data_IF_245333020346
#
_entry.id   IF_245333020346
#
_cell.length_a   1.000
_cell.length_b   1.000
_cell.length_c   1.000
_cell.angle_alpha   90.00
_cell.angle_beta   90.00
_cell.angle_gamma   90.00
#
_symmetry.space_group_name_H-M   'P 1'
#
loop_
_entity.id
_entity.type
_entity.pdbx_description
1 polymer ?
#
# COMPACT_ATOMS: atom_id res chain seq x y z
N UNK A 1 6.81 -12.91 18.75
CA UNK A 1 6.53 -11.35 17.22
C UNK A 1 6.64 -12.36 16.12
N UNK A 2 7.34 -13.94 15.92
CA UNK A 2 6.92 -14.16 14.32
C UNK A 2 5.78 -15.22 14.75
N UNK A 3 5.46 -15.87 15.81
CA UNK A 3 3.81 -16.38 15.86
C UNK A 3 3.22 -15.60 15.86
N UNK A 4 2.82 -13.75 15.87
CA UNK A 4 1.60 -13.51 15.61
C UNK A 4 1.59 -12.66 13.88
N UNK A 5 2.62 -12.67 13.01
CA UNK A 5 2.98 -12.28 11.55
C UNK A 5 2.22 -13.86 11.14
N UNK A 6 2.54 -15.09 11.82
CA UNK A 6 1.84 -16.22 11.04
C UNK A 6 0.48 -16.47 11.33
N UNK A 7 -0.07 -16.25 12.48
CA UNK A 7 -1.47 -15.76 12.58
C UNK A 7 -2.39 -14.50 12.10
N UNK A 8 -1.49 -14.01 11.08
CA UNK A 8 -2.16 -12.61 10.52
C UNK A 8 -2.98 -13.19 9.48
N UNK A 9 -4.49 -13.20 9.55
CA UNK A 9 -5.42 -13.16 8.10
C UNK A 9 -5.06 -12.64 7.25
N UNK A 10 -4.04 -11.82 7.30
CA UNK A 10 -3.69 -11.33 5.89
C UNK A 10 -2.70 -12.08 5.09
N UNK A 11 -1.80 -12.93 6.28
CA UNK A 11 -0.87 -13.43 5.28
C UNK A 11 -1.59 -14.64 5.20
N UNK A 12 -2.16 -15.39 6.27
CA UNK A 12 -2.79 -16.86 5.78
C UNK A 12 -4.07 -16.55 4.80
N UNK A 13 -4.81 -15.34 4.28
CA UNK A 13 -5.26 -15.30 2.76
C UNK A 13 -4.67 -15.58 1.93
N UNK A 14 -2.90 -15.00 1.57
CA UNK A 14 -2.62 -14.66 0.73
C UNK A 14 -2.00 -16.08 0.02
N UNK A 15 -1.11 -16.98 1.10
CA UNK A 15 -0.49 -18.28 1.39
C UNK A 15 -1.87 -18.98 1.04
N UNK A 16 -3.09 -19.79 1.29
CA UNK A 16 -4.03 -20.11 1.23
C UNK A 16 -4.43 -19.76 -0.26
N UNK A 17 -4.38 -18.57 -0.76
CA UNK A 17 -4.34 -18.12 -2.24
C UNK A 17 -3.56 -18.27 -3.54
N UNK A 18 -2.15 -18.75 -2.88
CA UNK A 18 -1.26 -19.08 -3.69
C UNK A 18 -1.19 -20.76 -3.54
N UNK A 19 -1.00 -21.07 -2.81
CA UNK A 19 -1.95 -22.66 -2.37
C UNK A 19 -2.80 -23.07 -3.18
N UNK A 20 -3.85 -22.43 -3.67
CA UNK A 20 -5.15 -22.84 -3.77
C UNK A 20 -5.24 -22.77 -5.10
N UNK A 21 -4.26 -21.45 -5.80
CA UNK A 21 -4.24 -21.49 -7.45
C UNK A 21 -2.85 -22.12 -8.20
N UNK A 22 -2.38 -22.65 -7.28
CA UNK A 22 -1.43 -24.19 -7.74
C UNK A 22 -1.90 -25.41 -7.72
N UNK A 23 -3.15 -25.66 -6.91
CA UNK A 23 -3.56 -27.12 -7.22
C UNK A 23 -4.36 -27.18 -7.86
N UNK A 24 -5.61 -25.85 -7.73
CA UNK A 24 -6.46 -25.98 -8.56
C UNK A 24 -6.85 -24.89 -9.77
N UNK A 25 -7.39 -25.26 -10.96
CA UNK A 25 -6.92 -24.13 -12.18
C UNK A 25 -8.11 -22.99 -12.05
N UNK A 26 -8.63 -22.63 -11.05
CA UNK A 26 -9.75 -21.87 -10.78
C UNK A 26 -11.49 -22.47 -9.80
N UNK A 27 -11.62 -21.55 -9.12
CA UNK A 27 -12.93 -21.21 -8.33
C UNK A 27 -13.82 -21.64 -8.97
N UNK A 28 -14.74 -22.59 -8.09
CA UNK A 28 -16.15 -22.75 -9.00
C UNK A 28 -17.09 -21.30 -8.73
N UNK A 29 -17.48 -21.15 -10.13
CA UNK A 29 -18.11 -19.67 -10.04
C UNK A 29 -18.66 -19.32 -9.28
N UNK A 30 -19.67 -19.97 -8.13
CA UNK A 30 -20.11 -19.19 -7.24
C UNK A 30 -19.20 -18.45 -6.44
N UNK A 31 -17.98 -19.34 -5.68
CA UNK A 31 -17.05 -18.81 -5.04
C UNK A 31 -16.57 -17.63 -5.23
N UNK A 32 -15.61 -18.53 -6.88
CA UNK A 32 -15.29 -16.88 -7.65
C UNK A 32 -15.81 -15.48 -7.84
N UNK A 33 -17.54 -15.57 -8.14
CA UNK A 33 -18.00 -14.62 -8.06
C UNK A 33 -18.16 -13.47 -6.31
N UNK A 34 -18.33 -14.38 -5.96
CA UNK A 34 -18.31 -14.08 -4.14
C UNK A 34 -16.98 -13.39 -3.56
N UNK A 35 -16.23 -14.11 -4.40
CA UNK A 35 -14.47 -13.05 -3.83
C UNK A 35 -14.33 -12.04 -5.10
N UNK A 36 -14.84 -11.93 -6.30
CA UNK A 36 -14.63 -10.73 -6.98
C UNK A 36 -15.59 -9.76 -6.44
N UNK A 37 -16.63 -9.81 -6.20
CA UNK A 37 -17.88 -9.00 -5.60
C UNK A 37 -17.31 -8.44 -4.41
N UNK A 38 -16.64 -9.54 -3.19
CA UNK A 38 -15.96 -8.98 -2.01
C UNK A 38 -14.43 -8.10 -2.43
N UNK A 39 -13.71 -8.45 -3.22
CA UNK A 39 -12.55 -7.59 -3.62
C UNK A 39 -12.39 -6.37 -4.17
N UNK A 40 -13.88 -6.06 -5.01
CA UNK A 40 -14.38 -4.50 -5.39
C UNK A 40 -14.74 -3.64 -4.62
N UNK A 41 -15.45 -4.48 -2.97
CA UNK A 41 -16.13 -3.79 -1.98
C UNK A 41 -14.64 -3.01 -0.99
N UNK A 42 -13.69 -4.41 -1.28
CA UNK A 42 -13.27 -4.23 -0.13
C UNK A 42 -12.33 -2.76 0.30
N UNK A 43 -11.53 -2.39 -1.12
CA UNK A 43 -11.22 -1.22 -1.25
C UNK A 43 -11.80 0.14 -1.00
N UNK A 44 -12.50 0.57 -1.44
CA UNK A 44 -13.73 1.53 -0.65
C UNK A 44 -14.24 1.23 0.71
N UNK A 45 -14.47 0.25 1.16
CA UNK A 45 -14.74 0.00 2.82
C UNK A 45 -13.51 0.32 3.80
N UNK A 46 -11.90 -0.10 3.24
CA UNK A 46 -10.95 0.47 4.10
C UNK A 46 -10.84 1.93 3.50
N UNK A 47 -10.86 2.15 2.41
CA UNK A 47 -10.85 3.77 2.48
C UNK A 47 -12.01 5.19 3.67
N UNK A 48 -13.49 4.26 3.39
CA UNK A 48 -14.13 4.94 4.69
C UNK A 48 -14.11 4.75 5.84
N UNK A 49 -13.09 3.31 5.92
CA UNK A 49 -12.81 3.13 7.47
C UNK A 49 -11.56 4.13 8.08
N UNK A 50 -10.41 4.12 6.76
CA UNK A 50 -9.19 5.72 7.47
C UNK A 50 -9.68 6.82 7.07
N UNK A 51 -10.86 7.10 6.31
CA UNK A 51 -11.02 8.55 6.61
C UNK A 51 -12.36 8.58 7.63
N UNK A 52 -12.76 7.74 8.70
CA UNK A 52 -13.52 7.47 9.54
C UNK A 52 -12.70 7.53 10.59
N UNK A 53 -11.82 7.34 10.34
CA UNK A 53 -10.69 7.43 11.73
C UNK A 53 -9.79 8.74 12.17
N UNK A 54 -9.69 9.12 10.73
CA UNK A 54 -8.95 10.29 10.37
C UNK A 54 -9.41 11.63 11.19
N UNK A 55 -8.81 12.29 12.27
CA UNK A 55 -9.54 13.78 12.40
C UNK A 55 -8.33 14.47 12.42
N UNK A 56 -8.82 15.70 12.35
CA UNK A 56 -7.61 16.69 12.26
C UNK A 56 -6.67 16.64 13.43
N UNK A 57 -7.09 16.60 14.68
CA UNK A 57 -5.85 16.45 15.92
C UNK A 57 -5.05 15.39 15.34
N UNK A 58 -5.64 13.78 14.85
CA UNK A 58 -4.59 12.82 14.62
C UNK A 58 -3.69 13.38 13.78
N UNK A 59 -4.17 14.02 13.12
CA UNK A 59 -2.89 14.32 11.63
C UNK A 59 -1.84 15.31 12.29
N UNK A 60 -2.10 16.40 12.96
CA UNK A 60 -1.57 17.77 13.93
C UNK A 60 -0.57 16.83 14.66
N UNK A 61 -0.91 16.08 15.63
CA UNK A 61 0.00 15.47 16.67
C UNK A 61 0.96 14.68 15.74
N UNK A 62 0.82 13.67 14.68
CA UNK A 62 1.15 12.90 14.36
C UNK A 62 2.28 13.70 12.68
N UNK A 63 1.45 14.78 12.70
CA UNK A 63 2.27 15.51 11.29
C UNK A 63 3.72 15.55 11.09
N UNK A 64 4.76 16.15 11.91
CA UNK A 64 5.98 15.36 11.80
C UNK A 64 6.87 14.18 11.47
N UNK A 65 6.31 13.31 11.94
CA UNK A 65 6.59 12.08 11.42
C UNK A 65 6.23 11.19 10.54
N UNK A 66 4.86 11.46 10.07
CA UNK A 66 4.58 11.04 8.85
C UNK A 66 4.71 12.14 7.83
N UNK A 67 5.02 13.04 8.01
CA UNK A 67 5.60 14.14 6.47
C UNK A 67 6.86 13.39 6.70
N UNK A 68 7.75 12.92 7.58
CA UNK A 68 8.98 12.68 7.49
C UNK A 68 9.07 11.10 6.67
N UNK A 69 8.34 10.16 7.17
CA UNK A 69 8.17 9.37 6.64
C UNK A 69 7.63 9.43 5.20
N UNK A 70 6.80 10.30 4.95
CA UNK A 70 6.29 10.05 3.45
C UNK A 70 7.04 10.98 2.51
N UNK A 71 8.23 11.58 2.98
CA UNK A 71 8.90 12.30 1.88
C UNK A 71 9.93 11.27 1.93
N UNK A 72 10.47 10.98 3.00
CA UNK A 72 11.43 9.64 2.95
C UNK A 72 11.15 8.91 1.76
N UNK A 73 9.53 8.15 1.95
CA UNK A 73 8.97 7.13 0.82
C UNK A 73 8.54 7.89 -0.56
N UNK A 74 8.38 9.20 -0.39
CA UNK A 74 8.62 9.53 -2.37
C UNK A 74 9.35 10.20 -2.48
N UNK A 75 9.96 10.40 -1.66
CA UNK A 75 11.70 11.39 -2.36
C UNK A 75 13.05 10.08 -2.85
N UNK A 76 13.16 9.14 -1.24
CA UNK A 76 14.12 8.28 -1.53
C UNK A 76 13.99 7.08 -2.39
N UNK A 77 12.36 6.86 -2.53
CA UNK A 77 12.47 5.06 -2.93
C UNK A 77 12.14 5.93 -4.26
N UNK A 78 11.82 6.28 -5.02
CA UNK A 78 12.18 7.02 -6.55
C UNK A 78 13.56 7.04 -6.86
N UNK A 79 14.31 8.19 -5.87
CA UNK A 79 15.54 7.74 -6.54
C UNK A 79 16.23 6.84 -6.66
N UNK A 80 16.32 5.78 -5.47
CA UNK A 80 16.98 4.55 -5.22
C UNK A 80 16.55 3.96 -6.35
N UNK A 81 14.86 3.63 -6.64
CA UNK A 81 14.45 2.64 -7.49
C UNK A 81 14.91 3.31 -8.81
N UNK A 82 15.35 4.43 -9.51
CA UNK A 82 15.20 4.66 -10.37
C UNK A 82 16.90 4.81 -10.92
N UNK A 83 17.90 4.41 -9.72
CA UNK A 83 19.17 3.91 -9.96
C UNK A 83 19.48 2.70 -10.37
N UNK A 84 18.24 1.93 -9.81
CA UNK A 84 18.67 0.58 -10.17
C UNK A 84 17.61 0.14 -11.30
N UNK A 85 16.92 0.64 -11.87
CA UNK A 85 16.27 0.35 -13.13
C UNK A 85 17.24 0.92 -14.17
N UNK A 86 17.99 1.51 -13.83
CA UNK A 86 18.83 2.06 -14.63
C UNK A 86 20.55 0.94 -14.78
N UNK A 87 20.77 0.73 -13.54
CA UNK A 87 21.73 -0.05 -13.60
C UNK A 87 21.56 -1.38 -13.87
N UNK A 88 20.50 -1.79 -13.69
CA UNK A 88 19.94 -3.32 -14.93
C UNK A 88 19.72 -3.04 -16.50
N UNK A 89 19.52 -1.80 -16.68
CA UNK A 89 18.90 -1.40 -18.25
C UNK A 89 17.80 -2.09 -18.47
N UNK A 90 16.59 -1.85 -17.72
CA UNK A 90 15.32 -1.63 -18.01
C UNK A 90 15.00 -1.06 -19.42
N UNK A 91 13.96 -1.16 -20.20
CA UNK A 91 13.53 -0.64 -21.11
C UNK A 91 12.73 0.94 -20.74
N UNK A 92 12.96 1.50 -21.70
CA UNK A 92 12.50 3.28 -21.52
C UNK A 92 11.03 2.93 -20.98
N UNK A 93 10.10 2.28 -21.48
CA UNK A 93 8.68 1.73 -20.86
C UNK A 93 8.78 1.06 -19.65
N UNK A 94 9.88 0.23 -19.42
CA UNK A 94 9.91 -0.62 -17.96
C UNK A 94 10.33 0.48 -16.91
N UNK A 95 11.26 1.26 -17.39
CA UNK A 95 11.50 2.42 -16.29
C UNK A 95 10.53 3.38 -15.82
N UNK A 96 9.68 4.05 -17.13
CA UNK A 96 8.57 5.03 -16.76
C UNK A 96 7.44 4.61 -15.36
N UNK A 97 7.32 2.74 -16.23
CA UNK A 97 6.09 1.77 -14.58
C UNK A 97 6.54 1.91 -13.84
N UNK A 98 7.98 1.67 -13.73
CA UNK A 98 8.99 1.19 -12.32
C UNK A 98 8.81 2.74 -11.61
N UNK A 99 9.12 4.15 -12.42
CA UNK A 99 9.21 5.01 -11.44
C UNK A 99 7.62 5.21 -11.03
N UNK A 100 6.71 5.45 -11.73
CA UNK A 100 5.45 5.65 -11.01
C UNK A 100 5.30 4.84 -10.13
N UNK A 101 5.15 3.20 -10.54
CA UNK A 101 5.06 2.45 -8.94
C UNK A 101 6.39 2.74 -7.50
N UNK A 102 7.23 3.52 -7.60
CA UNK A 102 7.94 4.12 -6.61
C UNK A 102 7.40 5.15 -6.36
N UNK A 103 6.50 5.90 -7.04
CA UNK A 103 6.20 7.11 -6.55
C UNK A 103 4.44 6.93 -5.98
N UNK A 104 4.07 5.68 -5.83
CA UNK A 104 2.60 5.76 -5.09
C UNK A 104 2.67 5.96 -3.66
N UNK A 105 1.25 6.86 -3.24
CA UNK A 105 1.09 6.89 -1.96
C UNK A 105 1.25 5.26 -1.15
N UNK A 106 1.30 5.70 0.49
CA UNK A 106 1.40 4.48 1.24
C UNK A 106 -0.19 3.84 1.40
N UNK A 107 -0.14 2.45 0.92
CA UNK A 107 -1.37 1.94 1.14
C UNK A 107 -1.96 1.32 2.20
N UNK A 108 -3.31 1.89 1.80
CA UNK A 108 -4.43 1.53 2.71
C UNK A 108 -4.22 0.14 3.69
N UNK A 109 -3.67 -0.62 2.73
CA UNK A 109 -2.93 -1.78 3.83
C UNK A 109 -2.44 -2.02 4.83
N UNK A 110 -1.36 -0.33 5.18
CA UNK A 110 -0.43 -0.20 6.49
C UNK A 110 -1.86 0.30 7.58
N UNK A 111 -3.06 0.85 7.66
CA UNK A 111 -3.77 0.62 8.39
C UNK A 111 -4.66 -0.17 9.05
N UNK A 112 -4.50 -1.22 7.97
CA UNK A 112 -5.18 -2.55 8.35
C UNK A 112 -4.19 -3.45 9.05
N UNK A 113 -2.81 -3.55 9.07
CA UNK A 113 -1.87 -4.35 9.53
C UNK A 113 -1.47 -3.47 10.74
N UNK A 114 -1.59 -2.60 11.04
CA UNK A 114 -1.36 -1.50 12.12
C UNK A 114 -1.98 -1.95 13.43
N UNK A 115 -3.53 -2.07 12.98
CA UNK A 115 -4.85 -2.51 13.89
C UNK A 115 -4.81 -3.57 14.20
N UNK A 116 -4.21 -4.98 13.25
CA UNK A 116 -3.94 -6.13 13.77
C UNK A 116 -2.33 -6.30 14.33
N UNK A 117 -1.91 -5.59 14.45
CA UNK A 117 -0.59 -5.81 15.27
C UNK A 117 -0.17 -4.95 16.50
N UNK A 118 -1.95 -4.43 16.80
CA UNK A 118 -1.77 -3.82 17.41
C UNK A 118 -0.79 -2.22 17.50
N UNK A 119 -0.35 -1.69 16.68
CA UNK A 119 0.65 -0.41 16.32
C UNK A 119 -0.54 0.54 16.32
N UNK A 120 0.49 1.49 16.11
CA UNK A 120 -0.03 2.87 16.07
C UNK A 120 -1.00 3.22 14.76
N UNK A 121 -2.39 3.24 15.32
CA UNK A 121 -3.53 3.45 13.89
C UNK A 121 -3.59 4.71 13.47
N UNK A 122 -3.27 5.59 13.96
CA UNK A 122 -3.34 7.11 13.88
C UNK A 122 -2.18 7.85 13.40
N UNK A 123 -1.22 7.66 13.92
CA UNK A 123 -0.56 7.58 12.59
C UNK A 123 0.39 7.01 11.16
N UNK A 124 -0.39 5.92 10.94
CA UNK A 124 -0.52 5.07 9.92
C UNK A 124 -1.87 5.60 9.22
N UNK A 125 -2.82 6.59 9.90
CA UNK A 125 -4.20 6.65 9.18
C UNK A 125 -3.43 8.20 8.56
N UNK A 126 -2.84 9.11 9.24
CA UNK A 126 -1.69 10.57 8.83
C UNK A 126 -1.05 10.43 7.97
N UNK A 127 0.00 9.44 8.10
CA UNK A 127 0.64 8.46 7.29
C UNK A 127 0.18 8.36 5.43
N UNK A 128 -0.83 8.16 5.58
CA UNK A 128 -1.59 7.44 4.36
C UNK A 128 -2.25 9.05 3.52
N UNK A 129 -2.94 9.98 4.57
CA UNK A 129 -3.33 10.93 3.75
C UNK A 129 -2.61 11.72 3.60
N UNK A 130 -1.10 11.90 4.66
CA UNK A 130 -0.35 12.71 3.35
C UNK A 130 1.03 12.40 2.60
N UNK A 131 1.12 11.26 2.82
CA UNK A 131 1.80 10.43 1.67
C UNK A 131 0.64 10.64 0.27
N UNK A 132 -0.50 10.62 0.25
CA UNK A 132 -1.48 10.60 -0.84
C UNK A 132 -1.72 12.14 -1.40
N UNK A 133 -1.71 13.15 -0.60
CA UNK A 133 -1.20 14.40 -1.01
C UNK A 133 -0.46 14.92 -1.50
N UNK A 134 1.19 14.44 -0.85
CA UNK A 134 2.34 14.79 -1.24
C UNK A 134 2.76 13.73 -2.73
N UNK A 135 1.97 12.64 -2.84
CA UNK A 135 2.03 11.77 -3.77
C UNK A 135 1.85 12.76 -5.34
N UNK A 136 1.43 13.38 -5.45
CA UNK A 136 0.39 14.33 -6.25
C UNK A 136 1.68 14.95 -7.01
N UNK A 137 2.82 15.58 -5.94
CA UNK A 137 3.90 16.28 -6.47
C UNK A 137 4.54 15.04 -7.15
N UNK A 138 5.00 13.90 -6.40
CA UNK A 138 5.84 13.02 -6.46
C UNK A 138 5.95 12.24 -8.15
N UNK A 139 4.45 12.16 -7.96
CA UNK A 139 3.71 11.22 -9.95
C UNK A 139 3.80 12.42 -10.41
N UNK A 140 3.75 13.48 -10.50
CA UNK A 140 3.87 14.15 -11.63
C UNK A 140 5.57 14.92 -12.22
N UNK A 141 6.27 14.41 -10.97
CA UNK A 141 7.14 14.69 -11.52
C UNK A 141 8.00 13.52 -12.56
N UNK A 142 7.55 12.47 -11.66
CA UNK A 142 7.96 11.02 -12.44
C UNK A 142 7.33 11.16 -13.78
N UNK A 143 6.17 11.61 -14.12
CA UNK A 143 5.71 11.13 -15.14
C UNK A 143 6.04 12.25 -16.25
N UNK A 144 7.12 13.72 -16.15
CA UNK A 144 7.97 14.45 -16.83
C UNK A 144 9.15 13.51 -17.30
N UNK A 145 9.46 13.23 -16.69
CA UNK A 145 10.89 11.64 -16.75
C UNK A 145 10.50 10.98 -17.88
#
# INVERSE_FOLDING_TARGET
MLFRSISNPLILACISGIIYANIWQGFPPFIDNTLKLSSYVALPLAMLSIGGALTLGTVIDHFKLSLIASTFKLVALPLIGYGFLVAFGVSDLGLKVGLIYFTLPTSPALYILSSQLNSDTNLASASIALSTILSFFSLSIALLI
#
